data_IF_458109293357
#
_entry.id   IF_458109293357
#
_cell.length_a   1.000
_cell.length_b   1.000
_cell.length_c   1.000
_cell.angle_alpha   90.00
_cell.angle_beta   90.00
_cell.angle_gamma   90.00
#
_symmetry.space_group_name_H-M   'P 1'
#
loop_
_entity.id
_entity.type
_entity.pdbx_description
1 polymer ?
#
# COMPACT_ATOMS: atom_id res chain seq x y z
N UNK A 1 -12.52 -7.97 -13.05
CA UNK A 1 -12.72 -9.54 -12.67
C UNK A 1 -12.69 -9.60 -11.70
N UNK A 2 -14.02 -10.22 -10.42
CA UNK A 2 -13.61 -10.83 -9.52
C UNK A 2 -12.52 -12.20 -9.73
N UNK A 3 -11.27 -12.33 -8.98
CA UNK A 3 -10.83 -13.26 -9.06
C UNK A 3 -11.16 -14.21 -8.17
N UNK A 4 -11.45 -15.01 -9.02
CA UNK A 4 -11.72 -16.89 -8.46
C UNK A 4 -11.21 -16.56 -7.20
N UNK A 5 -11.26 -17.23 -6.07
CA UNK A 5 -11.16 -17.85 -4.94
C UNK A 5 -10.95 -19.15 -4.81
N UNK A 6 -9.60 -19.78 -4.69
CA UNK A 6 -8.83 -20.83 -4.71
C UNK A 6 -8.65 -21.41 -3.47
N UNK A 7 -8.98 -22.66 -3.41
CA UNK A 7 -8.28 -23.46 -2.14
C UNK A 7 -6.80 -23.13 -2.14
N UNK A 8 -6.01 -22.68 -0.99
CA UNK A 8 -4.89 -23.00 -0.62
C UNK A 8 -4.18 -23.43 -0.90
N UNK A 9 -3.57 -24.61 -1.62
CA UNK A 9 -3.31 -25.77 -2.00
C UNK A 9 -1.54 -25.78 -1.56
N UNK A 10 -1.12 -24.56 -2.09
CA UNK A 10 0.30 -24.23 -2.02
C UNK A 10 1.02 -24.56 -0.72
N UNK A 11 0.16 -24.02 0.38
CA UNK A 11 0.81 -24.07 1.79
C UNK A 11 1.14 -25.57 1.71
N UNK A 12 0.18 -26.85 1.57
CA UNK A 12 1.35 -27.81 1.64
C UNK A 12 2.35 -28.15 0.84
N UNK A 13 3.44 -27.06 0.05
CA UNK A 13 4.43 -27.40 -0.66
C UNK A 13 5.96 -27.32 0.91
N UNK A 14 5.43 -26.48 1.42
CA UNK A 14 6.25 -25.57 2.49
C UNK A 14 6.58 -26.79 3.28
N UNK A 15 7.85 -26.93 3.89
CA UNK A 15 8.47 -27.86 5.41
C UNK A 15 6.96 -27.77 6.27
N UNK A 16 6.83 -28.91 7.18
CA UNK A 16 6.35 -29.23 7.86
C UNK A 16 5.73 -28.12 8.72
N UNK A 17 7.28 -27.76 9.90
CA UNK A 17 7.44 -26.88 10.54
C UNK A 17 6.65 -25.32 10.15
N UNK A 18 7.39 -24.84 9.14
CA UNK A 18 6.56 -23.74 8.20
C UNK A 18 5.24 -23.65 8.17
N UNK A 19 4.45 -24.98 7.69
CA UNK A 19 3.16 -24.79 7.29
C UNK A 19 2.39 -24.88 8.56
N UNK A 20 3.12 -25.35 10.05
CA UNK A 20 2.31 -25.46 11.69
C UNK A 20 2.18 -23.98 11.83
N UNK A 21 3.43 -23.50 12.07
CA UNK A 21 3.56 -22.14 12.15
C UNK A 21 2.66 -20.43 11.57
N UNK A 22 2.29 -20.85 10.04
CA UNK A 22 1.59 -20.14 8.88
C UNK A 22 0.23 -20.62 9.44
N UNK A 23 -0.51 -21.72 9.76
CA UNK A 23 -1.71 -21.92 10.42
C UNK A 23 -1.68 -21.02 11.83
N UNK A 24 -0.69 -21.32 12.50
CA UNK A 24 -1.05 -20.67 14.01
C UNK A 24 -1.16 -18.91 13.73
N UNK A 25 -0.32 -18.60 12.73
CA UNK A 25 -0.52 -17.26 12.59
C UNK A 25 -1.61 -16.47 12.35
N UNK A 26 -2.50 -17.78 11.21
CA UNK A 26 -3.60 -17.15 10.44
C UNK A 26 -4.70 -17.63 11.35
N UNK A 27 -4.81 -18.66 12.41
CA UNK A 27 -5.45 -18.67 13.49
C UNK A 27 -5.64 -17.63 14.14
N UNK A 28 -4.26 -17.19 14.23
CA UNK A 28 -4.36 -15.40 15.66
C UNK A 28 -5.07 -14.80 15.29
N UNK A 29 -4.66 -14.30 13.36
CA UNK A 29 -5.63 -13.37 12.75
C UNK A 29 -7.36 -13.44 12.87
N UNK A 30 -7.69 -14.79 12.94
CA UNK A 30 -9.01 -15.43 12.76
C UNK A 30 -9.25 -15.19 14.57
N UNK A 31 -8.90 -15.32 15.82
CA UNK A 31 -9.05 -14.88 16.95
C UNK A 31 -8.90 -13.38 16.92
N UNK A 32 -8.64 -12.02 16.27
CA UNK A 32 -8.78 -10.81 15.95
C UNK A 32 -10.11 -11.03 15.15
N UNK A 33 -11.13 -11.29 14.84
CA UNK A 33 -11.84 -11.27 13.41
C UNK A 33 -11.38 -10.75 12.12
N UNK A 34 -9.99 -10.81 11.78
CA UNK A 34 -9.91 -11.29 10.74
C UNK A 34 -9.86 -11.75 9.73
N UNK A 35 -11.41 -12.11 8.71
CA UNK A 35 -11.00 -13.51 8.08
C UNK A 35 -10.71 -13.16 6.88
N UNK A 36 -9.95 -12.12 6.59
CA UNK A 36 -9.44 -11.57 4.85
C UNK A 36 -8.42 -10.57 5.22
N UNK A 37 -7.22 -11.34 4.59
CA UNK A 37 -6.22 -9.93 4.33
C UNK A 37 -5.65 -9.88 2.49
N UNK A 38 -5.69 -8.88 2.32
CA UNK A 38 -5.53 -7.89 1.28
C UNK A 38 -3.87 -7.31 1.18
N UNK A 39 -3.09 -8.03 0.88
CA UNK A 39 -1.39 -7.15 0.69
C UNK A 39 -1.42 -6.49 -0.44
N UNK A 40 -0.78 -5.65 -0.57
CA UNK A 40 -0.27 -4.72 -1.82
C UNK A 40 1.21 -4.91 -1.62
N UNK A 41 1.42 -5.47 -2.53
CA UNK A 41 2.83 -5.75 -3.17
C UNK A 41 3.49 -4.82 -4.23
N UNK A 42 4.09 -3.48 -3.82
CA UNK A 42 4.78 -2.35 -4.61
C UNK A 42 6.39 -2.30 -4.53
N UNK A 43 6.87 -1.31 -5.39
CA UNK A 43 8.24 -1.27 -5.46
C UNK A 43 8.93 -1.05 -7.05
N UNK A 44 10.36 -1.04 -7.29
CA UNK A 44 10.58 -1.22 -8.75
C UNK A 44 10.43 -2.38 -9.47
N UNK A 45 11.00 -2.38 -10.56
CA UNK A 45 10.75 -3.74 -11.77
C UNK A 45 12.28 -4.00 -11.40
N UNK A 46 11.89 -5.74 -11.63
CA UNK A 46 13.26 -6.66 -10.97
C UNK A 46 13.68 -6.82 -9.89
N UNK A 47 12.96 -6.52 -8.85
CA UNK A 47 13.18 -6.33 -7.45
C UNK A 47 12.20 -7.65 -6.50
N UNK A 48 11.80 -8.65 -7.54
CA UNK A 48 10.95 -10.27 -7.08
C UNK A 48 9.85 -9.61 -6.84
N UNK A 49 9.08 -8.70 -6.51
CA UNK A 49 7.50 -8.70 -6.17
C UNK A 49 7.03 -9.77 -6.42
N UNK A 50 6.85 -10.53 -7.65
CA UNK A 50 5.92 -11.85 -8.65
C UNK A 50 6.40 -12.59 -7.60
N UNK A 51 8.12 -12.96 -7.58
CA UNK A 51 8.31 -14.22 -7.21
C UNK A 51 8.20 -14.09 -5.40
N UNK A 52 8.09 -12.69 -4.99
CA UNK A 52 7.69 -13.03 -3.47
C UNK A 52 6.38 -13.28 -3.26
N UNK A 53 4.94 -13.25 -3.99
CA UNK A 53 3.71 -13.49 -4.05
C UNK A 53 4.02 -14.82 -5.04
N UNK A 54 4.69 -15.84 -5.54
CA UNK A 54 4.50 -16.78 -5.64
C UNK A 54 5.07 -18.06 -4.50
N UNK A 55 6.20 -16.86 -3.46
CA UNK A 55 7.16 -17.84 -2.35
C UNK A 55 6.34 -17.76 -0.98
N UNK A 56 5.39 -16.28 -0.80
CA UNK A 56 3.94 -16.58 0.06
C UNK A 56 3.01 -17.37 -0.08
N UNK A 57 2.54 -17.55 -1.40
CA UNK A 57 1.70 -18.23 -1.88
C UNK A 57 1.79 -20.32 -1.93
N UNK A 58 3.43 -20.43 -1.87
CA UNK A 58 3.99 -21.84 -2.23
C UNK A 58 3.38 -21.95 -3.48
N UNK A 59 2.94 -20.94 -4.49
CA UNK A 59 2.61 -22.39 -5.96
C UNK A 59 2.68 -20.87 -6.76
N UNK A 60 3.02 -21.19 -8.20
CA UNK A 60 3.25 -20.47 -9.32
C UNK A 60 2.24 -19.72 -9.66
N UNK A 61 1.56 -18.95 -9.09
CA UNK A 61 0.74 -18.15 -9.50
C UNK A 61 0.20 -16.71 -10.12
N UNK A 62 1.85 -16.28 -10.11
CA UNK A 62 2.16 -15.13 -10.77
C UNK A 62 2.80 -15.62 -11.77
N UNK A 63 2.87 -15.25 -13.31
CA UNK A 63 4.27 -15.29 -14.12
C UNK A 63 5.20 -15.00 -13.73
N UNK A 64 6.82 -15.30 -13.49
CA UNK A 64 7.76 -14.52 -13.76
C UNK A 64 8.79 -14.45 -14.59
N UNK A 65 8.60 -13.76 -15.67
CA UNK A 65 9.69 -13.84 -16.69
C UNK A 65 10.67 -12.75 -16.26
N UNK A 66 12.10 -12.88 -16.64
CA UNK A 66 13.34 -12.06 -16.11
C UNK A 66 13.55 -11.18 -17.00
N UNK A 67 13.24 -11.56 -18.27
CA UNK A 67 13.80 -11.20 -19.83
C UNK A 67 12.76 -10.55 -20.65
N UNK A 68 11.58 -10.17 -19.81
CA UNK A 68 10.61 -9.72 -20.15
C UNK A 68 9.83 -8.24 -19.40
N UNK A 69 9.90 -6.98 -20.53
CA UNK A 69 9.40 -6.08 -19.27
C UNK A 69 8.07 -6.55 -18.30
N UNK A 70 7.84 -6.34 -17.43
CA UNK A 70 6.64 -6.49 -16.87
C UNK A 70 5.39 -6.31 -17.16
N UNK A 71 4.13 -7.24 -16.42
CA UNK A 71 3.17 -7.10 -17.47
C UNK A 71 2.13 -5.85 -16.84
N UNK A 72 1.69 -4.86 -17.97
CA UNK A 72 1.54 -3.69 -17.77
C UNK A 72 0.50 -3.52 -16.18
N UNK A 73 -0.49 -4.61 -16.22
CA UNK A 73 -1.68 -4.87 -15.10
C UNK A 73 -1.27 -5.14 -13.90
N UNK A 74 -2.09 -4.44 -12.97
CA UNK A 74 -2.23 -5.72 -11.00
C UNK A 74 -2.64 -6.93 -11.65
N UNK A 75 -1.96 -7.53 -10.83
CA UNK A 75 -2.77 -8.82 -10.84
C UNK A 75 -3.01 -9.26 -9.20
N UNK A 76 -4.73 -9.85 -8.96
CA UNK A 76 -4.73 -9.92 -7.62
C UNK A 76 -4.84 -12.11 -7.74
N UNK A 77 -4.13 -12.06 -6.73
CA UNK A 77 -4.18 -13.98 -6.27
C UNK A 77 -4.94 -13.82 -4.86
N UNK A 78 -5.62 -14.68 -4.65
CA UNK A 78 -6.98 -15.06 -3.52
C UNK A 78 -6.82 -16.76 -3.29
N UNK A 79 -6.40 -17.09 -2.24
CA UNK A 79 -6.70 -18.04 -1.82
C UNK A 79 -7.33 -18.50 -0.50
N UNK A 80 -7.93 -19.64 -0.05
CA UNK A 80 -8.67 -19.55 1.03
C UNK A 80 -8.00 -21.02 1.30
N UNK A 81 -8.52 -20.92 2.82
CA UNK A 81 -8.44 -22.50 3.82
C UNK A 81 -8.56 -22.20 5.25
N UNK A 82 -9.59 -22.94 5.11
CA UNK A 82 -9.77 -23.16 6.60
C UNK A 82 -10.94 -21.70 6.84
N UNK A 83 -11.58 -21.30 6.57
CA UNK A 83 -12.54 -20.35 6.53
C UNK A 83 -11.40 -18.31 6.40
N UNK A 84 -10.31 -18.63 6.03
CA UNK A 84 -9.57 -17.72 6.18
C UNK A 84 -9.24 -17.31 4.57
N UNK A 85 -9.31 -16.00 3.91
CA UNK A 85 -9.03 -15.64 2.67
C UNK A 85 -7.87 -14.91 2.88
N UNK A 86 -6.79 -15.35 1.37
CA UNK A 86 -5.64 -14.37 1.52
C UNK A 86 -5.76 -13.76 0.22
N UNK A 87 -6.05 -11.95 0.35
CA UNK A 87 -5.62 -11.77 -1.51
C UNK A 87 -4.15 -10.93 -1.34
N UNK A 88 -3.71 -11.16 -2.43
CA UNK A 88 -2.21 -10.47 -2.62
C UNK A 88 -2.35 -10.01 -3.93
N UNK A 89 -1.99 -8.45 -4.31
CA UNK A 89 -1.99 -7.73 -5.36
C UNK A 89 -0.79 -7.41 -6.09
N UNK A 90 -0.21 -8.31 -6.23
CA UNK A 90 0.78 -8.00 -7.33
C UNK A 90 0.75 -7.00 -8.33
N UNK A 91 1.90 -5.90 -8.70
CA UNK A 91 1.81 -4.92 -9.11
C UNK A 91 2.87 -4.48 -10.14
N UNK A 92 2.70 -3.93 -11.20
CA UNK A 92 4.04 -3.51 -12.28
C UNK A 92 5.18 -2.57 -11.68
N UNK A 93 6.64 -3.04 -12.44
CA UNK A 93 7.18 -2.22 -11.68
C UNK A 93 7.03 -0.44 -11.55
N UNK A 94 7.30 0.12 -10.58
CA UNK A 94 6.83 1.95 -10.82
C UNK A 94 7.99 2.45 -11.09
N UNK A 95 9.35 2.10 -11.59
CA UNK A 95 10.38 2.27 -12.64
C UNK A 95 10.49 1.91 -13.83
N UNK A 96 10.34 2.52 -15.05
CA UNK A 96 10.66 2.22 -16.74
C UNK A 96 11.58 3.18 -16.97
N UNK A 97 12.94 3.09 -17.45
CA UNK A 97 13.64 3.71 -18.51
C UNK A 97 14.23 4.64 -17.30
N UNK A 98 14.36 4.57 -16.07
CA UNK A 98 15.36 5.32 -15.03
C UNK A 98 13.84 6.43 -14.75
N UNK A 99 12.87 6.62 -15.18
CA UNK A 99 11.82 7.56 -15.16
C UNK A 99 10.63 6.59 -14.01
N UNK A 100 10.01 7.62 -13.24
CA UNK A 100 8.68 6.71 -12.54
C UNK A 100 7.95 6.55 -13.96
N UNK A 101 7.33 6.10 -13.67
CA UNK A 101 5.92 5.00 -14.53
C UNK A 101 4.84 5.30 -14.07
N UNK A 102 4.43 6.47 -14.05
CA UNK A 102 2.88 7.42 -14.16
C UNK A 102 1.93 6.60 -14.65
N UNK A 103 1.88 5.95 -15.85
CA UNK A 103 0.65 5.10 -16.50
C UNK A 103 0.72 3.63 -15.51
N UNK A 104 1.60 3.22 -15.10
CA UNK A 104 1.61 1.88 -13.98
C UNK A 104 1.05 2.65 -12.75
N UNK A 105 1.67 3.51 -12.06
CA UNK A 105 0.37 3.94 -11.04
C UNK A 105 -1.12 4.95 -11.17
N UNK A 106 -1.30 4.95 -12.31
CA UNK A 106 -2.99 5.11 -12.75
C UNK A 106 -3.22 3.70 -13.07
N UNK A 107 -2.61 3.01 -13.50
CA UNK A 107 -3.64 1.51 -13.78
C UNK A 107 -3.48 0.86 -12.11
N UNK A 108 -2.63 0.89 -11.27
CA UNK A 108 -3.20 0.41 -10.26
C UNK A 108 -3.68 1.08 -9.33
N UNK A 109 -4.00 2.62 -9.34
CA UNK A 109 -4.96 3.35 -8.48
C UNK A 109 -6.25 3.01 -9.02
N UNK A 110 -6.27 2.38 -10.34
CA UNK A 110 -7.89 2.30 -10.91
C UNK A 110 -7.84 1.13 -10.51
N UNK A 111 -7.27 -0.14 -10.74
CA UNK A 111 -7.36 -1.44 -10.32
C UNK A 111 -7.89 -1.32 -8.58
N UNK A 112 -7.24 -0.87 -7.88
CA UNK A 112 -7.05 -0.60 -6.49
C UNK A 112 -8.57 0.00 -5.82
N UNK A 113 -9.51 0.51 -6.73
CA UNK A 113 -10.25 1.03 -6.42
C UNK A 113 -11.63 0.61 -6.08
N UNK A 114 -11.69 0.70 -4.98
CA UNK A 114 -13.03 0.02 -3.85
C UNK A 114 -12.62 -1.09 -3.35
N UNK A 115 -11.51 -1.49 -2.94
CA UNK A 115 -10.27 -1.90 -2.50
C UNK A 115 -9.98 -1.93 -1.00
N UNK A 116 -9.81 -2.37 -0.08
CA UNK A 116 -9.47 -2.14 1.05
C UNK A 116 -7.98 -2.96 1.38
N UNK A 117 -6.66 -2.39 1.47
CA UNK A 117 -5.58 -2.62 2.07
C UNK A 117 -5.45 -2.69 3.17
N UNK A 118 -4.50 -3.86 3.65
CA UNK A 118 -4.29 -4.27 4.89
C UNK A 118 -2.93 -4.20 5.42
N UNK A 119 -1.91 -4.25 4.47
CA UNK A 119 -0.32 -4.38 4.36
C UNK A 119 -0.19 -3.76 2.96
N UNK A 120 0.71 -3.28 3.10
CA UNK A 120 1.49 -2.67 1.81
C UNK A 120 3.32 -3.35 1.95
N UNK A 121 3.31 -4.43 1.31
CA UNK A 121 4.81 -5.09 1.41
C UNK A 121 5.53 -4.28 0.13
N UNK A 122 6.60 -3.20 0.60
CA UNK A 122 7.53 -2.38 0.06
C UNK A 122 8.96 -2.96 -0.45
N UNK A 123 8.50 -3.82 -1.57
CA UNK A 123 10.04 -5.10 -2.20
C UNK A 123 10.98 -4.38 -2.63
N UNK A 124 11.92 -4.26 -2.19
CA UNK A 124 13.94 -3.89 -3.21
C UNK A 124 14.53 -4.94 -2.89
N UNK A 125 15.90 -4.63 -3.25
CA UNK A 125 16.82 -5.75 -3.35
C UNK A 125 17.74 -5.45 -2.18
N UNK A 126 18.07 -6.16 -1.15
CA UNK A 126 19.08 -6.74 -0.08
C UNK A 126 20.82 -6.04 -1.00
N UNK A 127 21.13 -6.96 -2.17
CA UNK A 127 22.07 -6.96 -2.81
C UNK A 127 22.56 -5.89 -4.00
N UNK A 128 21.32 -4.83 -3.76
CA UNK A 128 21.39 -3.30 -4.49
C UNK A 128 22.33 -2.31 -3.60
N UNK A 129 23.66 -2.56 -3.23
CA UNK A 129 24.22 -1.54 -1.98
C UNK A 129 23.97 -0.36 -2.06
N UNK A 130 23.57 0.35 -3.21
CA UNK A 130 23.21 2.10 -2.94
C UNK A 130 21.70 2.03 -2.80
N UNK A 131 21.23 3.27 -2.36
CA UNK A 131 20.38 3.74 -1.83
C UNK A 131 20.40 4.88 -2.86
N UNK A 132 19.47 4.92 -3.77
CA UNK A 132 19.64 6.36 -4.85
C UNK A 132 18.34 7.24 -4.85
N UNK A 133 18.79 8.05 -5.90
CA UNK A 133 17.26 9.03 -6.06
C UNK A 133 16.09 8.16 -6.36
N UNK A 134 16.18 7.46 -7.15
CA UNK A 134 14.87 6.47 -7.63
C UNK A 134 13.91 5.69 -6.45
N UNK A 135 15.03 5.32 -5.49
CA UNK A 135 14.11 5.19 -4.40
C UNK A 135 13.59 5.77 -3.51
N UNK A 136 14.31 7.30 -3.53
CA UNK A 136 13.16 8.47 -2.70
C UNK A 136 11.66 8.48 -3.92
N UNK A 137 12.68 8.73 -5.63
CA UNK A 137 11.02 9.52 -6.13
C UNK A 137 9.93 8.05 -5.84
N UNK A 138 10.03 6.60 -6.33
CA UNK A 138 9.05 5.55 -6.01
C UNK A 138 8.87 5.59 -4.48
N UNK A 139 9.54 5.84 -3.49
CA UNK A 139 8.72 6.05 -1.87
C UNK A 139 7.50 7.48 -2.34
N UNK A 140 8.18 8.76 -2.66
CA UNK A 140 7.81 9.42 -2.99
C UNK A 140 5.99 9.81 -3.56
N UNK A 141 5.95 8.63 -4.87
CA UNK A 141 5.25 8.71 -6.02
C UNK A 141 4.23 7.51 -5.30
N UNK A 142 4.81 6.14 -4.49
CA UNK A 142 3.49 5.73 -3.53
C UNK A 142 2.84 6.59 -2.35
N UNK A 143 3.21 7.58 -1.86
CA UNK A 143 2.61 8.52 -0.56
C UNK A 143 1.76 9.47 -1.14
N UNK A 144 2.47 10.15 -2.75
CA UNK A 144 1.36 11.03 -3.04
C UNK A 144 0.08 10.49 -3.78
N UNK A 145 0.53 8.64 -3.99
CA UNK A 145 -0.68 8.30 -4.61
C UNK A 145 -1.84 7.73 -3.78
N UNK A 146 -1.31 7.17 -2.56
CA UNK A 146 -1.95 6.60 -1.36
C UNK A 146 -1.90 7.14 -0.13
N UNK A 147 -1.64 8.53 -0.07
CA UNK A 147 -1.19 9.12 1.18
C UNK A 147 0.01 8.43 2.19
N UNK A 148 0.06 9.35 2.81
CA UNK A 148 1.22 8.89 3.95
C UNK A 148 0.76 7.80 4.89
N UNK A 149 -0.67 7.73 5.55
CA UNK A 149 -1.08 6.46 5.88
C UNK A 149 -0.73 5.29 5.76
N UNK A 150 -0.62 4.95 3.95
CA UNK A 150 0.13 3.47 3.59
C UNK A 150 1.21 3.17 4.60
N UNK A 151 2.40 3.95 4.73
CA UNK A 151 2.86 3.59 5.49
C UNK A 151 2.93 2.86 6.92
N UNK A 152 1.99 3.36 7.53
CA UNK A 152 1.59 3.11 8.91
C UNK A 152 1.45 1.23 9.01
N UNK A 153 0.63 0.91 7.70
CA UNK A 153 0.95 -0.62 7.80
C UNK A 153 1.27 -1.32 6.55
N UNK A 154 2.68 -0.56 6.75
CA UNK A 154 3.98 -1.12 5.67
C UNK A 154 4.54 -1.98 5.79
N UNK A 155 5.58 -2.74 5.25
CA UNK A 155 6.52 -4.21 5.77
C UNK A 155 7.75 -3.54 5.03
N UNK A 156 8.61 -3.25 4.97
CA UNK A 156 10.04 -2.86 3.43
C UNK A 156 10.67 -4.82 3.56
N UNK A 157 10.51 -5.10 2.61
CA UNK A 157 10.74 -6.46 2.11
C UNK A 157 12.48 -6.82 1.36
N UNK A 158 13.69 -6.61 1.90
CA UNK A 158 14.63 -6.83 1.23
C UNK A 158 14.45 -8.52 0.57
N UNK A 159 14.61 -8.54 -0.48
CA UNK A 159 14.77 -9.75 -1.42
C UNK A 159 16.37 -9.89 -1.78
N UNK A 160 16.71 -11.13 -2.44
CA UNK A 160 18.12 -11.50 -2.93
C UNK A 160 18.81 -11.70 -1.23
N UNK A 161 18.24 -12.09 -0.35
CA UNK A 161 18.88 -12.14 1.35
C UNK A 161 20.00 -13.18 0.95
N UNK A 162 20.31 -14.62 0.26
CA UNK A 162 20.88 -15.44 -0.21
C UNK A 162 22.35 -14.90 -0.51
N UNK A 163 22.73 -13.75 -0.01
CA UNK A 163 23.90 -13.43 -0.22
C UNK A 163 25.77 -13.38 0.42
N UNK A 164 26.80 -13.51 0.11
CA UNK A 164 27.68 -13.52 0.67
C UNK A 164 28.18 -11.67 0.43
N UNK A 165 28.10 -11.07 1.81
CA UNK A 165 28.58 -9.76 1.51
C UNK A 165 30.27 -9.21 1.34
N UNK A 166 29.89 -8.17 0.42
CA UNK A 166 31.48 -7.73 0.34
C UNK A 166 32.12 -7.49 1.19
N UNK A 167 33.77 -7.33 0.85
CA UNK A 167 34.75 -7.18 1.40
C UNK A 167 34.63 -7.31 3.18
N UNK A 168 34.52 -8.57 2.81
CA UNK A 168 34.25 -9.43 4.94
C UNK A 168 33.55 -8.89 5.61
N UNK A 169 32.87 -7.77 5.16
CA UNK A 169 31.40 -7.55 6.14
C UNK A 169 30.63 -8.88 6.85
N UNK A 170 30.82 -8.92 7.42
CA UNK A 170 29.18 -9.55 8.32
C UNK A 170 28.14 -9.34 8.07
N UNK A 171 27.44 -10.78 7.77
CA UNK A 171 26.13 -10.43 7.21
C UNK A 171 25.35 -9.56 7.84
N UNK A 172 25.20 -9.64 9.03
CA UNK A 172 24.24 -9.01 9.95
C UNK A 172 24.64 -7.65 9.75
N UNK A 173 25.78 -6.93 10.07
CA UNK A 173 26.52 -5.33 9.56
C UNK A 173 25.49 -4.83 8.68
N UNK A 174 26.04 -6.04 7.32
CA UNK A 174 25.23 -5.69 6.15
C UNK A 174 23.86 -5.27 6.30
N UNK A 175 23.30 -5.86 5.79
CA UNK A 175 21.77 -5.83 6.24
C UNK A 175 21.34 -4.91 7.13
N UNK A 176 21.88 -4.93 8.62
CA UNK A 176 21.60 -3.77 9.23
C UNK A 176 21.39 -1.91 8.39
N UNK A 177 22.86 -2.36 7.82
CA UNK A 177 23.41 -1.43 6.94
C UNK A 177 22.34 -0.36 6.08
N UNK A 178 22.54 -1.80 5.29
CA UNK A 178 21.22 -1.24 4.08
C UNK A 178 20.42 -1.21 4.23
N UNK A 179 19.40 -1.92 5.30
CA UNK A 179 18.26 -1.75 5.52
C UNK A 179 17.90 -0.45 6.74
N UNK A 180 18.65 0.22 7.23
CA UNK A 180 19.17 1.72 7.45
C UNK A 180 19.32 2.68 6.98
N UNK A 181 20.20 2.31 5.80
CA UNK A 181 19.74 3.41 4.16
C UNK A 181 18.56 3.36 3.98
N UNK A 182 18.06 2.45 3.51
CA UNK A 182 16.45 2.59 2.87
C UNK A 182 15.23 3.00 3.68
N UNK A 183 15.39 2.43 5.24
CA UNK A 183 14.33 3.22 5.68
C UNK A 183 14.20 4.76 6.10
N UNK A 184 16.08 5.21 5.88
CA UNK A 184 15.87 6.70 5.82
C UNK A 184 15.43 6.89 4.67
N UNK A 185 15.57 6.63 3.60
CA UNK A 185 14.89 7.51 2.38
C UNK A 185 13.27 6.94 2.26
N UNK A 186 12.93 5.94 3.15
CA UNK A 186 11.13 5.78 2.77
C UNK A 186 10.64 6.69 3.98
N UNK A 187 11.42 6.90 5.10
CA UNK A 187 11.05 8.00 6.36
C UNK A 187 10.71 9.63 5.55
N UNK A 188 12.11 9.39 4.58
CA UNK A 188 12.23 11.09 3.68
C UNK A 188 11.32 11.39 2.77
N UNK A 189 11.05 10.27 1.73
CA UNK A 189 10.57 10.23 0.69
C UNK A 189 8.51 10.00 1.13
N UNK A 190 8.63 9.62 2.19
CA UNK A 190 7.03 9.32 2.71
C UNK A 190 6.46 10.96 3.76
N UNK A 191 7.41 11.82 3.90
CA UNK A 191 7.50 12.93 4.49
C UNK A 191 7.30 12.71 6.27
N UNK A 192 7.84 11.36 6.72
CA UNK A 192 7.56 11.07 7.95
C UNK A 192 8.45 12.23 8.83
N UNK A 193 7.60 12.74 9.54
CA UNK A 193 8.53 13.65 10.66
C UNK A 193 8.64 12.70 11.98
N UNK A 194 9.77 13.21 12.55
CA UNK A 194 10.82 12.46 13.88
C UNK A 194 9.64 13.33 14.71
N UNK A 195 8.84 12.57 15.37
CA UNK A 195 7.69 13.47 16.47
C UNK A 195 8.14 12.47 17.37
N UNK A 196 8.47 11.20 17.64
CA UNK A 196 9.03 10.65 18.57
C UNK A 196 9.79 9.03 17.98
N UNK A 197 10.86 9.10 18.89
CA UNK A 197 11.77 7.66 18.97
C UNK A 197 11.09 6.05 18.38
N UNK A 198 10.12 6.35 19.14
CA UNK A 198 9.20 5.01 19.05
C UNK A 198 7.60 5.01 18.08
N UNK A 199 7.52 6.33 17.81
CA UNK A 199 6.44 6.02 16.96
C UNK A 199 6.66 5.49 15.32
N UNK A 200 7.45 5.03 15.04
CA UNK A 200 7.51 4.84 13.70
C UNK A 200 8.42 3.64 13.36
N UNK A 201 8.48 2.40 13.59
CA UNK A 201 9.30 1.18 13.50
C UNK A 201 8.74 0.63 12.38
N UNK A 202 9.34 1.37 10.85
CA UNK A 202 8.90 0.64 10.08
C UNK A 202 9.47 -0.90 9.71
N UNK A 203 9.11 -2.10 9.55
CA UNK A 203 9.77 -3.60 10.26
C UNK A 203 10.28 -3.73 8.73
N UNK A 204 11.02 -4.03 8.66
CA UNK A 204 12.05 -4.56 7.31
C UNK A 204 12.78 -6.09 7.62
N UNK A 205 11.93 -7.02 6.36
CA UNK A 205 11.80 -8.82 6.38
C UNK A 205 12.94 -8.72 5.39
N UNK A 206 14.06 -9.49 5.56
CA UNK A 206 14.70 -10.26 3.82
C UNK A 206 13.98 -11.55 4.06
N UNK A 207 14.46 -11.46 2.74
CA UNK A 207 13.01 -13.08 1.89
C UNK A 207 14.20 -13.16 0.58
N UNK A 208 14.30 -14.69 0.22
CA UNK A 208 15.51 -15.14 -0.59
C UNK A 208 14.48 -16.23 -1.43
N UNK A 209 13.85 -15.69 -2.46
CA UNK A 209 12.61 -16.15 -3.44
C UNK A 209 13.77 -17.63 -4.43
N UNK A 210 14.95 -17.14 -4.35
CA UNK A 210 15.56 -18.25 -5.65
C UNK A 210 15.42 -19.91 -4.87
N UNK A 211 15.06 -20.92 -5.63
CA UNK A 211 15.47 -22.19 -5.59
C UNK A 211 16.41 -22.89 -4.79
N UNK A 212 17.78 -22.10 -4.77
CA UNK A 212 18.82 -22.02 -4.52
C UNK A 212 19.00 -21.80 -2.50
N UNK A 213 18.02 -21.39 -2.08
CA UNK A 213 17.79 -21.05 -0.47
C UNK A 213 18.35 -22.12 0.12
N UNK A 214 19.02 -21.64 1.46
CA UNK A 214 19.41 -22.72 2.10
C UNK A 214 18.36 -23.33 2.76
N UNK A 215 18.58 -24.80 3.62
CA UNK A 215 17.41 -25.20 4.11
C UNK A 215 18.41 -25.89 5.57
N UNK A 216 17.63 -26.05 6.80
CA UNK A 216 17.35 -26.26 8.22
C UNK A 216 17.11 -27.46 8.38
N UNK A 217 17.85 -28.37 9.30
CA UNK A 217 16.98 -29.27 9.65
C UNK A 217 15.51 -30.19 9.34
N UNK A 218 14.65 -28.89 9.10
CA UNK A 218 13.09 -28.79 9.12
C UNK A 218 12.78 -28.78 7.89
N UNK A 219 14.13 -28.89 7.28
CA UNK A 219 13.50 -28.52 5.59
C UNK A 219 13.24 -27.00 5.27
N UNK A 220 13.27 -26.18 6.52
CA UNK A 220 12.99 -24.78 5.95
C UNK A 220 13.68 -23.86 5.13
N UNK A 221 13.45 -22.88 4.52
CA UNK A 221 14.26 -22.01 3.84
C UNK A 221 15.02 -21.05 4.73
N UNK A 222 15.84 -21.23 4.97
CA UNK A 222 16.57 -20.45 5.83
C UNK A 222 17.88 -19.14 5.38
N UNK A 223 17.58 -17.99 5.82
CA UNK A 223 18.85 -17.47 5.39
C UNK A 223 20.03 -17.70 6.15
N UNK A 224 21.27 -16.89 5.50
CA UNK A 224 23.07 -16.89 6.22
C UNK A 224 23.25 -16.89 7.97
N UNK A 225 21.93 -15.78 8.40
CA UNK A 225 21.53 -15.96 9.57
C UNK A 225 20.94 -17.05 10.60
N UNK A 226 20.52 -18.30 9.60
CA UNK A 226 19.68 -19.05 10.26
C UNK A 226 17.92 -18.66 10.32
N UNK A 227 17.69 -17.84 9.84
CA UNK A 227 16.49 -17.26 10.51
C UNK A 227 15.41 -18.00 8.84
N UNK A 228 14.33 -18.53 9.24
CA UNK A 228 13.34 -19.29 8.54
C UNK A 228 12.08 -18.16 7.94
N UNK A 229 12.87 -17.51 6.88
CA UNK A 229 11.98 -16.02 6.54
C UNK A 229 10.64 -16.20 6.07
N UNK A 230 9.96 -17.45 5.68
CA UNK A 230 8.91 -17.23 5.52
C UNK A 230 7.91 -17.26 6.47
N UNK A 231 7.96 -17.87 7.59
CA UNK A 231 7.47 -18.11 8.75
C UNK A 231 7.94 -16.21 9.65
N UNK A 232 8.82 -15.70 9.48
CA UNK A 232 9.51 -14.64 9.75
C UNK A 232 8.70 -13.60 9.11
N UNK A 233 8.27 -13.57 8.21
CA UNK A 233 7.69 -12.73 7.01
C UNK A 233 6.27 -12.81 7.14
N UNK A 234 5.21 -13.97 7.36
CA UNK A 234 3.83 -13.86 7.53
C UNK A 234 3.57 -13.88 9.59
N UNK A 235 4.47 -13.50 10.20
CA UNK A 235 4.78 -13.18 11.76
C UNK A 235 4.80 -11.83 11.61
N UNK A 236 5.58 -11.32 10.85
CA UNK A 236 5.77 -9.57 10.40
C UNK A 236 4.48 -8.62 10.09
N UNK A 237 3.69 -9.54 8.90
CA UNK A 237 3.17 -8.97 7.99
C UNK A 237 1.75 -9.32 9.25
N UNK A 238 1.18 -10.35 10.18
CA UNK A 238 0.02 -10.57 10.82
C UNK A 238 0.62 -9.66 12.69
N UNK A 239 1.51 -8.91 12.73
CA UNK A 239 1.91 -8.25 13.74
C UNK A 239 1.71 -6.93 13.23
N UNK A 240 1.82 -6.32 11.89
CA UNK A 240 1.55 -5.07 11.06
C UNK A 240 0.04 -5.26 10.90
N UNK A 241 -1.08 -5.98 10.71
CA UNK A 241 -1.58 -6.01 10.85
C UNK A 241 -2.60 -5.93 12.53
N UNK A 242 -2.48 -6.63 13.51
CA UNK A 242 -2.77 -6.46 14.69
C UNK A 242 -2.28 -5.38 15.69
N UNK A 243 -1.42 -4.37 15.15
CA UNK A 243 -1.01 -3.71 16.28
C UNK A 243 -1.09 -2.35 15.14
N UNK A 244 -1.33 -2.68 14.09
CA UNK A 244 -1.66 -0.96 13.49
C UNK A 244 -2.96 -0.49 13.30
N UNK A 245 -2.62 0.88 12.41
CA UNK A 245 -4.09 1.74 12.32
C UNK A 245 -5.11 0.76 11.24
N UNK A 246 -6.12 1.39 11.12
CA UNK A 246 -7.65 1.10 10.30
C UNK A 246 -6.75 1.11 9.24
N UNK A 247 -7.37 -0.71 8.26
CA UNK A 247 -6.61 -0.57 6.93
C UNK A 247 -7.22 0.57 5.89
N UNK A 248 -6.54 0.66 4.91
CA UNK A 248 -6.70 1.18 3.68
C UNK A 248 -8.03 1.45 3.33
N UNK A 249 -8.97 2.25 2.70
CA UNK A 249 -9.80 1.81 1.66
C UNK A 249 -9.61 2.59 0.83
N UNK A 250 -9.50 2.17 -0.50
CA UNK A 250 -9.00 3.18 -1.73
C UNK A 250 -10.59 3.67 -2.43
N UNK A 251 -10.73 4.93 -2.09
CA UNK A 251 -12.21 5.51 -2.54
C UNK A 251 -11.65 6.40 -3.93
N UNK A 252 -12.31 6.92 -4.26
CA UNK A 252 -12.54 8.02 -5.42
C UNK A 252 -11.74 9.06 -5.12
N UNK A 253 -11.77 9.48 -3.60
CA UNK A 253 -11.40 10.96 -2.99
C UNK A 253 -9.28 10.42 -2.79
N UNK A 254 -9.65 8.95 -2.66
CA UNK A 254 -7.99 8.74 -2.49
C UNK A 254 -6.82 8.95 -3.70
N UNK A 255 -7.68 8.70 -4.97
CA UNK A 255 -7.28 8.71 -6.27
C UNK A 255 -7.27 9.98 -6.61
N UNK A 256 -8.25 10.42 -6.84
CA UNK A 256 -8.42 11.62 -7.56
C UNK A 256 -8.12 12.89 -7.22
N UNK A 257 -7.92 13.22 -5.38
CA UNK A 257 -7.36 13.92 -4.50
C UNK A 257 -8.92 15.12 -4.07
N UNK A 258 -8.93 15.76 -3.37
CA UNK A 258 -10.07 16.41 -2.97
C UNK A 258 -10.48 17.36 -4.26
N UNK A 259 -12.12 17.09 -4.44
CA UNK A 259 -12.52 17.65 -5.31
C UNK A 259 -12.39 19.07 -5.15
N UNK A 260 -11.60 20.16 -6.33
CA UNK A 260 -11.49 21.60 -6.41
C UNK A 260 -13.07 21.84 -6.60
N UNK A 261 -13.74 21.32 -6.69
CA UNK A 261 -15.58 22.08 -6.88
C UNK A 261 -16.13 21.58 -4.86
N UNK A 262 -15.55 21.32 -4.37
CA UNK A 262 -16.13 21.08 -2.68
C UNK A 262 -15.74 22.09 -2.30
N UNK A 263 -14.62 22.86 -2.31
CA UNK A 263 -14.15 24.06 -1.64
C UNK A 263 -15.25 25.32 -1.92
N UNK A 264 -16.12 25.25 -3.59
CA UNK A 264 -16.54 26.23 -3.97
C UNK A 264 -18.41 25.37 -3.63
N UNK A 265 -18.99 24.53 -3.64
CA UNK A 265 -20.06 24.37 -2.35
C UNK A 265 -20.03 24.98 -1.48
N UNK A 266 -19.36 24.82 -0.51
CA UNK A 266 -19.31 25.99 0.79
C UNK A 266 -19.20 27.70 0.78
N UNK A 267 -19.31 27.79 -0.71
CA UNK A 267 -19.22 29.15 -0.79
C UNK A 267 -20.56 29.44 -1.34
N UNK A 268 -21.08 28.50 -1.89
CA UNK A 268 -23.14 28.64 -2.23
C UNK A 268 -23.68 29.16 -1.50
N UNK A 269 -23.79 28.78 -0.13
CA UNK A 269 -25.16 29.35 1.12
C UNK A 269 -24.70 30.79 1.33
N UNK A 270 -22.92 31.10 0.67
CA UNK A 270 -22.90 32.65 1.09
C UNK A 270 -23.14 33.46 -0.16
N UNK A 271 -23.47 32.83 -1.25
CA UNK A 271 -23.19 33.11 -2.48
C UNK A 271 -24.71 33.79 -2.49
N UNK A 272 -25.76 32.76 -1.98
CA UNK A 272 -27.22 33.25 -2.00
C UNK A 272 -27.51 34.05 -0.95
N UNK A 273 -26.59 33.78 0.08
CA UNK A 273 -27.06 35.29 1.05
C UNK A 273 -27.14 36.39 0.72
N UNK A 274 -25.95 36.76 0.25
CA UNK A 274 -25.40 37.78 -0.50
C UNK A 274 -26.37 38.28 -1.92
N UNK A 275 -26.36 37.29 -2.45
CA UNK A 275 -28.32 37.60 -3.46
C UNK A 275 -29.05 38.21 -3.06
N UNK A 276 -29.39 37.34 -1.76
CA UNK A 276 -30.98 37.39 -1.24
C UNK A 276 -30.94 39.45 -0.68
N UNK A 277 -29.42 39.43 0.03
CA UNK A 277 -28.90 40.79 0.44
C UNK A 277 -29.26 42.09 -0.67
N UNK A 278 -28.50 42.05 -1.40
CA UNK A 278 -28.52 42.81 -2.42
C UNK A 278 -29.45 42.72 -3.75
N UNK A 279 -29.95 41.90 -3.80
CA UNK A 279 -30.75 41.78 -5.09
C UNK A 279 -32.08 41.66 -4.74
N UNK A 280 -32.59 40.90 -4.04
CA UNK A 280 -33.56 40.02 -3.29
C UNK A 280 -34.70 41.57 -2.75
N UNK A 281 -33.79 41.57 -1.72
CA UNK A 281 -34.26 42.14 -0.47
C UNK A 281 -34.66 43.67 -0.66
N UNK A 282 -33.31 44.48 -1.83
CA UNK A 282 -33.88 46.11 -2.83
C UNK A 282 -35.19 45.53 -3.18
N UNK A 283 -34.97 44.68 -3.80
CA UNK A 283 -36.43 44.33 -5.28
C UNK A 283 -37.68 44.33 -4.33
N UNK A 284 -37.90 43.60 -3.36
CA UNK A 284 -38.83 43.58 -2.59
C UNK A 284 -39.28 44.99 -2.34
N UNK A 285 -38.53 45.69 -1.69
CA UNK A 285 -38.52 47.21 -1.02
C UNK A 285 -39.00 47.97 -1.82
N UNK A 286 -38.50 47.91 -3.05
CA UNK A 286 -39.02 48.85 -4.21
C UNK A 286 -40.82 48.20 -4.89
N UNK A 287 -40.50 47.14 -4.96
CA UNK A 287 -42.16 46.36 -5.00
C UNK A 287 -42.83 46.70 -4.14
N UNK A 288 -42.51 47.09 -3.07
CA UNK A 288 -43.01 47.34 -1.38
C UNK A 288 -43.93 48.77 -1.65
N UNK A 289 -42.79 49.91 -1.88
CA UNK A 289 -42.86 50.89 -2.17
C UNK A 289 -43.89 51.78 -2.86
N UNK A 290 -44.13 50.99 -4.23
CA UNK A 290 -44.50 51.49 -5.60
C UNK A 290 -46.29 50.79 -5.45
N UNK A 291 -46.38 49.24 -4.71
CA UNK A 291 -47.62 49.36 -3.70
C UNK A 291 -48.32 50.03 -2.92
N UNK A 292 -47.54 50.89 -2.21
CA UNK A 292 -47.78 51.96 -1.32
C UNK A 292 -48.41 52.82 -1.61
N UNK A 293 -47.61 53.54 -2.70
CA UNK A 293 -47.94 54.29 -3.29
C UNK A 293 -48.77 54.42 -4.43
N UNK A 294 -48.85 53.18 -4.97
CA UNK A 294 -50.25 53.02 -5.92
C UNK A 294 -52.12 53.06 -5.34
N UNK A 295 -51.92 52.49 -3.71
CA UNK A 295 -52.80 52.13 -2.47
C UNK A 295 -53.15 53.45 -1.75
N UNK A 296 -52.13 54.46 -2.18
CA UNK A 296 -53.04 55.87 -1.66
C UNK A 296 -53.95 56.48 -2.47
N UNK A 297 -55.72 57.00 -2.15
CA UNK A 297 -56.36 57.71 -2.74
C UNK A 297 -55.91 58.80 -3.14
N UNK A 298 -55.99 59.40 -4.22
CA UNK A 298 -55.93 60.46 -4.29
C UNK A 298 -56.88 61.45 -3.96
N UNK A 299 -56.79 61.80 -2.82
CA UNK A 299 -58.15 63.24 -2.11
C UNK A 299 -57.65 64.39 -2.14
N UNK A 300 -57.53 65.19 -3.80
CA UNK A 300 -57.22 66.18 -3.38
C UNK A 300 -57.69 66.92 -4.16
N UNK A 301 -59.00 67.06 -4.83
CA UNK A 301 -59.67 67.91 -5.83
C UNK A 301 -60.83 68.43 -5.12
#
# INVERSE_FOLDING_TARGET
MASLIREWVGINTFASATQTKLLELLGKLKQENVNTLTILVMGKGGVGKSSTVNSIIGERAVSVNPFQSEAPTPFMVSRSRAGFTLNIIDTPGLIEGGYINDRALEIIKRFLLNKTIDVLLYVDRLDAYRVDNLDRQVVKAITDSFGKGIWNRAVVVLTHAQLSPPDGLPYEDFCFKRSGALLKVVRLGAGLKRRNKQDFALPVVLVENSGRCNKNENDEKVLPNGTAWIPDLVKTITEVVSNGSKSIFVDKKLIEGPNPNERGKLLIPLIFALQYFFVVKPIERAIGDDIERESRPSWDN
#
